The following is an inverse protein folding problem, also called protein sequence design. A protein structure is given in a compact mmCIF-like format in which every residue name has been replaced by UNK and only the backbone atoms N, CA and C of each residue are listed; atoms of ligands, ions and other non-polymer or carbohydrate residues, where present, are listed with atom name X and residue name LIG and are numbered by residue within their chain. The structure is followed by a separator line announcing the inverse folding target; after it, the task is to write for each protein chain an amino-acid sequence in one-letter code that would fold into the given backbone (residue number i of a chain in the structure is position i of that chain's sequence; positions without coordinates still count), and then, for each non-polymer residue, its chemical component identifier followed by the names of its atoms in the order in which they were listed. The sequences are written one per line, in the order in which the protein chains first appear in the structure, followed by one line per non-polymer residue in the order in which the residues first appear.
data_IF_421584106269
#
_entry.id   IF_421584106269
#
_cell.length_a   1.000
_cell.length_b   1.000
_cell.length_c   1.000
_cell.angle_alpha   90.00
_cell.angle_beta   90.00
_cell.angle_gamma   90.00
#
_symmetry.space_group_name_H-M   'P 1'
#
loop_
_entity.id
_entity.type
_entity.pdbx_description
1 polymer ?
#
# COMPACT_ATOMS: atom_id res chain seq x y z
N UNK A 1 -17.03 5.43 5.31
CA UNK A 1 -15.66 4.68 5.09
C UNK A 1 -14.57 5.24 5.82
N UNK A 2 -14.30 4.30 6.54
CA UNK A 2 -13.13 3.58 7.51
C UNK A 2 -11.85 3.72 7.24
N UNK A 3 -10.99 4.56 7.33
CA UNK A 3 -9.45 4.17 7.27
C UNK A 3 -9.02 4.26 8.57
N UNK A 4 -8.05 3.20 8.79
CA UNK A 4 -7.18 3.05 10.04
C UNK A 4 -5.65 2.83 9.16
N UNK A 5 -4.66 3.48 9.74
CA UNK A 5 -2.69 2.75 9.86
C UNK A 5 -2.95 2.05 10.85
N UNK A 6 -3.35 0.90 11.15
CA UNK A 6 -2.42 -0.05 12.19
C UNK A 6 -1.47 0.48 12.62
N UNK A 7 -0.26 0.07 11.79
CA UNK A 7 1.52 0.50 11.82
C UNK A 7 1.93 0.33 10.88
N UNK A 8 3.03 1.33 10.65
CA UNK A 8 4.11 1.26 9.21
C UNK A 8 3.47 1.47 8.25
N UNK A 9 3.47 0.13 7.15
CA UNK A 9 2.02 0.07 6.00
C UNK A 9 0.84 -0.94 5.76
N UNK A 10 0.45 -1.02 7.20
CA UNK A 10 -0.35 -1.69 7.55
C UNK A 10 -2.02 -1.04 7.24
N UNK A 11 -1.92 -0.93 6.63
CA UNK A 11 -3.70 0.07 5.83
C UNK A 11 -5.40 -0.87 5.97
N UNK A 12 -6.19 -0.47 6.77
CA UNK A 12 -7.36 -0.73 6.65
C UNK A 12 -8.24 0.40 5.97
N UNK A 13 -9.16 -0.47 4.78
CA UNK A 13 -9.84 0.42 4.17
C UNK A 13 -11.35 -0.32 4.40
N UNK A 14 -12.34 0.07 5.54
CA UNK A 14 -13.23 -0.35 5.54
C UNK A 14 -13.01 -2.45 5.54
N UNK A 15 -14.14 -2.90 4.79
CA UNK A 15 -13.47 -4.41 5.11
C UNK A 15 -12.02 -5.13 4.19
N UNK A 16 -11.22 -3.71 3.42
CA UNK A 16 -10.24 -4.33 3.08
C UNK A 16 -8.65 -3.98 3.88
N UNK A 17 -7.64 -5.04 3.60
CA UNK A 17 -6.60 -4.77 4.24
C UNK A 17 -5.39 -4.72 3.43
N UNK A 18 -4.27 -3.86 3.19
CA UNK A 18 -3.53 -3.78 2.67
C UNK A 18 -1.97 -4.38 3.68
N UNK A 19 -1.34 -5.07 3.36
CA UNK A 19 -0.17 -5.17 3.64
C UNK A 19 -0.10 -5.40 5.41
N UNK A 20 -1.27 -6.35 5.28
CA UNK A 20 -1.44 -6.42 7.35
C UNK A 20 -0.13 -6.68 8.24
N UNK A 21 0.31 -5.87 9.35
CA UNK A 21 1.30 -6.09 10.06
C UNK A 21 0.91 -5.82 11.44
N UNK A 22 1.84 -6.44 12.19
CA UNK A 22 1.43 -6.59 13.58
C UNK A 22 -0.17 -6.89 14.15
N UNK A 23 -0.47 -7.86 14.84
CA UNK A 23 -1.56 -8.95 14.15
C UNK A 23 -2.21 -8.11 15.84
N UNK A 24 -1.39 -7.81 16.43
CA UNK A 24 -2.18 -7.26 18.18
C UNK A 24 -2.97 -6.30 17.57
N UNK A 25 -2.72 -5.49 16.81
CA UNK A 25 -4.01 -3.90 16.69
C UNK A 25 -4.91 -4.29 15.57
N UNK A 26 -5.06 -5.18 15.00
CA UNK A 26 -6.07 -5.60 14.25
C UNK A 26 -7.10 -6.34 14.57
N UNK A 27 -8.05 -5.55 14.51
CA UNK A 27 -9.61 -6.11 15.21
C UNK A 27 -10.96 -6.07 14.04
N UNK A 28 -10.60 -6.06 13.14
CA UNK A 28 -11.31 -7.08 11.85
C UNK A 28 -11.44 -8.03 11.50
N UNK A 29 -12.75 -8.49 10.77
CA UNK A 29 -12.13 -9.36 9.53
C UNK A 29 -11.92 -8.88 8.18
N UNK A 30 -11.26 -9.34 7.04
CA UNK A 30 -11.15 -8.93 5.82
C UNK A 30 -12.01 -9.82 4.52
N UNK A 31 -12.75 -8.81 3.61
CA UNK A 31 -13.03 -9.49 2.72
C UNK A 31 -11.87 -9.48 1.63
N UNK A 32 -11.46 -8.35 1.67
CA UNK A 32 -10.17 -9.01 0.89
C UNK A 32 -8.65 -8.20 1.38
N UNK A 33 -7.64 -8.44 1.01
CA UNK A 33 -6.24 -9.01 1.56
C UNK A 33 -5.29 -8.09 0.35
N UNK A 34 -4.51 -7.46 0.57
CA UNK A 34 -3.81 -7.18 -0.68
C UNK A 34 -2.31 -6.90 -0.06
N UNK A 35 -1.36 -7.51 -1.01
CA UNK A 35 -0.23 -7.71 -0.67
C UNK A 35 0.64 -7.19 -1.69
N UNK A 36 1.14 -5.87 -1.59
CA UNK A 36 2.76 -5.57 -2.12
C UNK A 36 3.48 -6.18 -2.46
N UNK A 37 4.21 -7.05 -1.40
CA UNK A 37 5.62 -7.84 -1.64
C UNK A 37 5.80 -8.80 -0.65
N UNK A 38 6.93 -9.12 -0.70
CA UNK A 38 7.05 -10.03 0.16
C UNK A 38 8.03 -9.91 1.28
N UNK A 39 8.28 -9.06 1.76
CA UNK A 39 8.78 -8.72 2.93
C UNK A 39 8.22 -9.16 4.19
N UNK A 40 8.85 -9.26 5.03
CA UNK A 40 8.33 -9.37 6.46
C UNK A 40 7.47 -8.66 6.96
N UNK A 41 7.22 -7.31 6.66
CA UNK A 41 6.53 -6.40 7.73
C UNK A 41 5.51 -5.76 6.46
N UNK A 42 5.27 -6.60 5.45
CA UNK A 42 4.29 -6.81 4.57
C UNK A 42 3.31 -7.60 3.87
N UNK A 43 4.00 -9.21 4.44
CA UNK A 43 4.06 -10.27 3.71
C UNK A 43 3.61 -10.89 5.53
N UNK A 44 3.03 -10.59 6.46
CA UNK A 44 3.17 -10.56 7.80
C UNK A 44 1.81 -11.91 8.24
N UNK A 45 2.26 -13.30 7.72
CA UNK A 45 1.61 -15.01 8.47
C UNK A 45 0.42 -14.83 9.40
N UNK A 46 0.92 -13.77 10.54
CA UNK A 46 0.15 -14.41 12.07
C UNK A 46 -1.16 -12.81 11.71
N UNK A 47 -0.57 -11.68 11.54
CA UNK A 47 -1.37 -10.95 11.06
C UNK A 47 -2.76 -11.31 10.03
N UNK A 48 -2.33 -11.84 8.92
CA UNK A 48 -3.22 -12.14 7.63
C UNK A 48 -4.40 -13.61 8.48
N UNK A 49 -3.77 -14.09 9.45
CA UNK A 49 -4.30 -15.35 10.00
C UNK A 49 -5.64 -14.51 10.87
N UNK A 50 -4.90 -13.63 11.63
CA UNK A 50 -5.70 -13.13 12.38
C UNK A 50 -7.28 -12.30 11.77
N UNK A 51 -7.02 -11.88 10.36
CA UNK A 51 -7.81 -11.04 9.90
C UNK A 51 -8.50 -12.15 8.57
N UNK A 52 -8.48 -12.91 8.11
CA UNK A 52 -9.15 -13.78 7.13
C UNK A 52 -10.75 -14.41 7.34
N UNK A 53 -11.32 -15.03 6.84
CA UNK A 53 -12.37 -15.71 6.96
C UNK A 53 -12.43 -16.55 5.95
N UNK A 54 -13.20 -18.00 5.59
CA UNK A 54 -12.80 -18.42 4.99
C UNK A 54 -13.43 -17.92 3.48
N UNK A 55 -14.21 -16.93 3.22
CA UNK A 55 -13.99 -16.30 1.89
C UNK A 55 -13.49 -15.07 1.76
N UNK A 56 -12.84 -14.80 2.68
CA UNK A 56 -11.57 -13.72 2.32
C UNK A 56 -10.69 -14.09 0.95
N UNK A 57 -10.43 -13.08 -0.18
CA UNK A 57 -9.95 -13.51 -1.29
C UNK A 57 -8.78 -12.66 -0.75
N UNK A 58 -7.45 -12.72 -1.11
CA UNK A 58 -6.12 -12.67 -0.96
C UNK A 58 -5.73 -12.10 -2.65
N UNK A 59 -5.18 -10.82 -2.20
CA UNK A 59 -4.64 -10.65 -3.66
C UNK A 59 -2.91 -10.61 -3.95
N UNK A 60 -1.67 -10.94 -4.24
CA UNK A 60 -1.45 -11.09 -4.09
C UNK A 60 0.02 -11.40 -5.15
N UNK A 61 1.46 -10.32 -5.34
CA UNK A 61 2.54 -10.94 -6.21
C UNK A 61 2.81 -12.11 -6.56
N UNK A 62 3.48 -12.63 -7.92
CA UNK A 62 3.62 -14.49 -7.52
C UNK A 62 4.74 -15.19 -6.56
N UNK A 63 5.65 -14.49 -6.18
CA UNK A 63 7.04 -14.74 -5.67
C UNK A 63 5.81 -15.15 -3.92
N UNK A 64 4.98 -14.09 -3.73
CA UNK A 64 4.25 -14.77 -2.44
C UNK A 64 3.82 -16.32 -2.04
N UNK A 65 3.61 -16.85 -3.27
CA UNK A 65 3.25 -17.78 -4.00
C UNK A 65 3.41 -19.28 -3.01
N UNK A 66 4.62 -19.48 -2.39
CA UNK A 66 4.82 -20.24 -1.90
C UNK A 66 4.56 -20.60 -0.44
N UNK A 67 4.84 -18.69 0.14
CA UNK A 67 4.54 -18.54 1.58
C UNK A 67 3.05 -18.63 1.94
N UNK A 68 2.42 -18.45 0.99
CA UNK A 68 0.86 -18.49 1.19
C UNK A 68 0.07 -19.89 1.17
N UNK A 69 0.57 -20.50 -0.09
CA UNK A 69 -0.12 -21.81 -0.07
C UNK A 69 0.52 -22.90 0.18
N UNK A 70 0.91 -22.38 1.28
CA UNK A 70 2.03 -23.53 2.26
C UNK A 70 0.94 -23.59 4.09
N UNK A 71 0.66 -22.51 4.07
CA UNK A 71 -0.68 -22.36 5.42
C UNK A 71 -1.80 -21.55 5.48
N UNK A 72 -2.21 -21.55 3.66
CA UNK A 72 -3.28 -20.76 3.50
C UNK A 72 -4.36 -21.53 2.21
N UNK A 73 -5.74 -21.94 2.65
CA UNK A 73 -6.56 -22.49 2.01
C UNK A 73 -7.64 -21.35 1.30
N UNK A 74 -7.48 -20.42 1.62
CA UNK A 74 -8.27 -19.07 0.99
C UNK A 74 -8.25 -18.53 -0.47
N UNK A 75 -9.14 -18.54 -1.30
CA UNK A 75 -8.64 -17.97 -3.19
C UNK A 75 -7.83 -16.76 -3.11
N UNK A 76 -7.18 -17.39 -3.56
CA UNK A 76 -5.75 -15.92 -4.14
C UNK A 76 -5.56 -15.76 -5.28
N UNK A 77 -5.47 -14.57 -5.85
CA UNK A 77 -5.00 -14.21 -6.92
C UNK A 77 -3.42 -13.99 -6.87
N UNK A 78 -3.14 -14.21 -7.84
CA UNK A 78 -2.05 -13.91 -8.20
C UNK A 78 -1.80 -12.82 -9.48
N UNK A 79 -1.11 -11.84 -9.05
CA UNK A 79 -0.88 -10.76 -10.09
C UNK A 79 0.79 -9.72 -10.53
N UNK A 80 0.49 -9.46 -11.24
CA UNK A 80 1.67 -8.68 -11.68
C UNK A 80 1.91 -7.03 -12.35
N UNK A 81 2.51 -6.15 -12.18
CA UNK A 81 2.53 -5.01 -12.60
C UNK A 81 1.22 -4.46 -14.09
N UNK A 82 0.35 -3.91 -14.21
CA UNK A 82 -0.09 -3.38 -14.86
C UNK A 82 -1.63 -4.69 -15.54
N UNK A 83 -1.77 -5.61 -14.40
CA UNK A 83 -3.24 -6.65 -14.48
C UNK A 83 -4.21 -5.95 -13.75
N UNK A 84 -5.34 -5.68 -14.36
CA UNK A 84 -6.34 -5.43 -14.33
C UNK A 84 -7.62 -6.45 -13.81
N UNK A 85 -8.10 -6.60 -12.35
CA UNK A 85 -9.19 -7.12 -11.75
C UNK A 85 -10.45 -7.10 -11.40
N UNK A 86 -11.62 -7.66 -11.84
CA UNK A 86 -12.92 -6.92 -11.55
C UNK A 86 -12.88 -8.00 -10.15
N UNK A 87 -13.14 -7.37 -8.93
CA UNK A 87 -13.65 -8.41 -7.65
C UNK A 87 -15.14 -7.98 -7.74
N UNK A 88 -15.93 -8.32 -6.41
CA UNK A 88 -17.09 -8.94 -6.62
C UNK A 88 -18.00 -7.12 -6.64
N UNK A 89 -17.33 -6.37 -5.59
CA UNK A 89 -18.09 -4.65 -5.58
C UNK A 89 -16.67 -3.63 -5.49
N UNK A 90 -15.14 -4.07 -6.44
CA UNK A 90 -14.48 -3.04 -6.19
C UNK A 90 -13.66 -3.64 -7.66
N UNK A 91 -12.61 -2.50 -8.32
CA UNK A 91 -11.92 -2.77 -9.77
C UNK A 91 -10.50 -2.40 -9.25
N UNK A 92 -9.41 -3.11 -9.28
CA UNK A 92 -8.38 -3.35 -9.23
C UNK A 92 -7.62 -2.84 -10.25
N UNK A 93 -6.45 -1.62 -10.59
CA UNK A 93 -5.39 -1.88 -11.36
C UNK A 93 -3.99 -2.17 -10.82
N UNK A 94 -3.41 -2.30 -10.88
CA UNK A 94 -2.23 -3.18 -10.11
C UNK A 94 -0.65 -2.51 -10.75
N UNK A 95 -0.37 -1.62 -9.88
CA UNK A 95 0.51 -0.73 -9.96
C UNK A 95 1.80 -1.33 -9.95
N UNK A 96 2.82 -0.90 -10.76
CA UNK A 96 4.48 -1.55 -10.41
C UNK A 96 4.94 -0.73 -9.32
N UNK A 97 5.50 -1.08 -8.50
CA UNK A 97 6.31 -0.48 -7.33
C UNK A 97 7.72 -0.90 -7.15
N UNK A 98 8.23 -0.37 -7.57
CA UNK A 98 9.75 -0.57 -7.42
C UNK A 98 10.96 0.39 -7.00
N UNK A 99 12.48 0.52 -6.52
CA UNK A 99 13.36 1.64 -6.79
C UNK A 99 13.63 1.76 -7.88
N UNK A 100 14.33 3.26 -7.86
CA UNK A 100 14.84 3.36 -9.24
C UNK A 100 16.93 2.89 -9.12
N UNK A 101 17.04 4.08 -8.02
CA UNK A 101 18.49 3.36 -7.65
C UNK A 101 19.09 3.11 -6.23
N UNK A 102 18.46 2.82 -6.01
CA UNK A 102 18.47 1.30 -4.82
C UNK A 102 18.56 -0.08 -5.27
N UNK A 103 19.09 -0.77 -3.96
CA UNK A 103 19.74 -2.26 -4.35
C UNK A 103 18.21 -2.79 -3.74
N UNK A 104 17.11 -2.29 -3.19
CA UNK A 104 16.41 -2.51 -2.49
C UNK A 104 14.96 -2.67 -3.67
N UNK A 105 13.89 -3.29 -3.19
CA UNK A 105 12.62 -3.51 -4.38
C UNK A 105 12.74 -2.69 -5.84
N UNK A 106 14.08 -4.13 -5.97
CA UNK A 106 13.91 -4.17 -7.84
C UNK A 106 13.19 -4.21 -8.87
N UNK A 107 13.17 -3.19 -10.11
CA UNK A 107 11.90 -3.44 -10.84
C UNK A 107 11.47 -4.91 -11.37
N UNK A 108 12.59 -5.59 -11.65
CA UNK A 108 12.30 -7.47 -12.12
C UNK A 108 11.89 -7.94 -10.97
N UNK A 109 11.73 -7.53 -9.52
CA UNK A 109 10.97 -8.37 -8.86
C UNK A 109 9.61 -8.69 -9.12
N UNK A 110 9.37 -7.52 -9.81
CA UNK A 110 7.24 -7.77 -10.51
C UNK A 110 6.61 -7.41 -9.01
N UNK A 111 7.24 -6.47 -8.03
CA UNK A 111 6.59 -6.30 -6.92
C UNK A 111 5.26 -4.99 -7.13
N UNK A 112 4.48 -4.89 -6.70
CA UNK A 112 3.15 -4.01 -6.79
C UNK A 112 2.17 -2.73 -5.90
N UNK A 113 2.17 -2.30 -6.39
CA UNK A 113 0.94 -1.19 -5.70
C UNK A 113 -0.61 -1.11 -6.04
N UNK A 114 -1.56 -0.78 -5.50
CA UNK A 114 -2.55 -1.10 -5.99
C UNK A 114 -3.50 0.27 -6.19
N UNK A 115 -3.92 0.11 -7.62
CA UNK A 115 -4.96 1.72 -7.85
C UNK A 115 -7.02 1.00 -7.85
N UNK A 116 -7.41 0.82 -6.75
CA UNK A 116 -8.85 0.50 -6.17
C UNK A 116 -9.84 1.38 -6.12
N UNK A 117 -11.06 1.03 -7.04
CA UNK A 117 -11.85 1.84 -6.62
C UNK A 117 -13.01 0.73 -6.50
N UNK A 118 -13.50 1.43 -5.05
CA UNK A 118 -14.90 1.20 -4.24
C UNK A 118 -15.45 1.85 -4.12
N UNK A 119 -16.80 1.88 -4.24
CA UNK A 119 -18.13 2.86 -3.40
C UNK A 119 -18.28 4.20 -4.97
N UNK A 120 -17.46 4.25 -5.78
CA UNK A 120 -16.94 5.56 -6.04
C UNK A 120 -15.73 6.45 -5.35
N UNK A 121 -15.10 5.56 -4.89
CA UNK A 121 -14.25 6.33 -4.17
C UNK A 121 -12.73 5.96 -5.00
N UNK A 122 -11.57 6.14 -5.62
CA UNK A 122 -10.25 5.73 -6.27
C UNK A 122 -9.32 6.26 -5.02
N UNK A 123 -8.59 5.04 -4.38
CA UNK A 123 -7.81 4.83 -3.61
C UNK A 123 -6.28 4.53 -4.49
N UNK A 124 -5.21 4.57 -3.82
CA UNK A 124 -3.76 4.02 -4.49
C UNK A 124 -3.10 4.05 -3.52
N UNK A 125 -2.48 2.89 -3.09
CA UNK A 125 -1.43 2.19 -2.00
C UNK A 125 -0.42 1.80 -3.16
N UNK A 126 0.39 2.36 -2.88
CA UNK A 126 1.86 2.55 -3.58
C UNK A 126 2.89 1.29 -3.25
N UNK A 127 2.77 1.05 -1.95
CA UNK A 127 3.90 -0.49 -1.69
C UNK A 127 5.06 0.74 -1.49
N UNK A 128 6.52 -0.20 -1.27
CA UNK A 128 7.34 -0.03 -1.46
C UNK A 128 8.10 0.63 -2.28
N UNK A 129 8.35 1.78 -2.67
CA UNK A 129 8.75 2.91 -4.08
C UNK A 129 9.10 3.51 -3.88
N UNK A 130 9.79 4.19 -4.97
CA UNK A 130 10.74 5.76 -5.53
C UNK A 130 9.08 6.18 -6.40
N UNK A 131 9.85 7.57 -6.53
CA UNK A 131 8.87 8.12 -7.47
C UNK A 131 8.75 7.84 -8.90
N UNK A 132 8.46 6.55 -9.34
CA UNK A 132 8.75 6.15 -10.77
C UNK A 132 7.54 7.04 -11.79
N UNK A 133 8.52 7.04 -12.93
CA UNK A 133 7.38 7.91 -14.17
C UNK A 133 5.92 7.05 -14.00
N UNK A 134 5.94 5.98 -13.95
CA UNK A 134 4.46 5.46 -14.26
C UNK A 134 3.76 6.33 -13.11
N UNK A 135 4.15 6.33 -11.84
CA UNK A 135 3.75 6.60 -10.55
C UNK A 135 3.20 8.19 -10.82
N UNK A 136 4.27 8.97 -11.78
CA UNK A 136 3.99 10.11 -11.78
C UNK A 136 2.68 10.59 -12.81
N UNK A 137 2.05 9.24 -13.07
CA UNK A 137 0.97 9.33 -14.32
C UNK A 137 -0.16 8.96 -14.21
N UNK A 138 -0.43 8.81 -12.56
CA UNK A 138 -1.88 8.87 -11.72
C UNK A 138 -2.30 9.84 -12.14
N UNK A 139 -3.44 9.65 -12.09
CA UNK A 139 -4.79 10.52 -12.37
C UNK A 139 -6.16 10.34 -11.43
N UNK A 140 -7.00 11.36 -11.27
CA UNK A 140 -8.21 11.10 -10.79
C UNK A 140 -7.90 10.14 -8.91
N UNK A 141 -6.99 10.49 -8.24
CA UNK A 141 -7.01 9.60 -7.08
C UNK A 141 -7.81 10.30 -5.96
N UNK A 142 -8.72 9.95 -5.44
CA UNK A 142 -9.16 10.49 -4.16
C UNK A 142 -8.62 10.24 -3.07
N UNK A 143 -7.64 8.78 -2.74
CA UNK A 143 -6.75 8.99 -1.65
C UNK A 143 -5.56 8.17 -1.87
N UNK A 144 -4.45 9.01 -2.01
CA UNK A 144 -2.98 8.46 -2.24
C UNK A 144 -2.39 8.08 -0.42
N UNK A 145 -2.27 6.84 -0.31
CA UNK A 145 -1.12 6.47 0.65
C UNK A 145 0.02 6.49 -0.26
N UNK A 146 1.14 6.94 0.82
CA UNK A 146 2.65 7.23 0.40
C UNK A 146 3.45 7.28 1.30
N UNK A 147 4.89 5.84 0.81
CA UNK A 147 5.65 5.88 1.87
C UNK A 147 6.36 7.15 1.78
N UNK A 148 6.85 7.33 3.17
CA UNK A 148 7.75 8.64 3.03
C UNK A 148 9.15 8.21 4.34
N UNK A 149 9.68 7.01 4.28
CA UNK A 149 10.49 6.42 5.16
C UNK A 149 12.03 6.52 4.99
N UNK A 150 12.61 6.65 3.92
CA UNK A 150 13.48 6.94 2.48
C UNK A 150 14.54 5.97 2.37
N UNK A 151 14.66 5.08 3.69
CA UNK A 151 15.75 4.39 3.22
C UNK A 151 15.49 3.04 2.37
N UNK A 152 14.29 2.36 2.05
CA UNK A 152 13.51 1.68 1.38
C UNK A 152 12.73 2.03 0.09
N UNK A 153 12.49 3.20 0.77
CA UNK A 153 11.25 3.90 0.06
C UNK A 153 11.56 5.30 -0.43
N UNK A 154 10.81 6.23 -0.87
CA UNK A 154 10.48 7.51 -1.49
C UNK A 154 11.12 8.50 0.46
N UNK A 155 12.17 9.53 0.51
CA UNK A 155 12.61 9.94 1.20
C UNK A 155 10.90 10.84 1.35
N UNK A 156 11.09 12.02 2.36
CA UNK A 156 9.72 12.53 2.87
C UNK A 156 9.21 13.39 1.82
N UNK A 157 10.47 14.50 1.02
CA UNK A 157 10.06 15.23 0.24
C UNK A 157 9.97 14.87 -1.47
N UNK A 158 10.81 13.35 -1.51
CA UNK A 158 10.22 13.05 -2.52
C UNK A 158 8.68 12.77 -2.88
N UNK A 159 8.03 11.93 -1.82
CA UNK A 159 6.98 11.59 -1.81
C UNK A 159 5.64 12.79 -1.38
N UNK A 160 6.45 13.92 -1.03
CA UNK A 160 5.62 15.17 -1.23
C UNK A 160 5.04 15.45 -2.35
N UNK A 161 6.67 15.33 -3.33
CA UNK A 161 6.96 15.62 -5.08
C UNK A 161 6.09 15.22 -5.79
N UNK A 162 5.84 13.45 -5.03
CA UNK A 162 4.68 12.64 -5.76
C UNK A 162 3.59 13.12 -5.74
N UNK A 163 3.26 13.46 -4.56
CA UNK A 163 1.55 14.18 -4.03
C UNK A 163 1.04 15.06 -4.70
N UNK A 164 2.30 16.26 -5.26
CA UNK A 164 2.03 17.29 -5.63
C UNK A 164 2.19 17.21 -7.25
N UNK A 165 2.36 16.46 -7.88
CA UNK A 165 2.23 15.60 -9.12
C UNK A 165 0.80 15.25 -9.62
N UNK A 166 0.59 13.76 -8.86
CA UNK A 166 -0.35 13.07 -8.50
C UNK A 166 -2.28 14.50 -8.27
N UNK A 167 -1.48 14.93 -7.20
CA UNK A 167 -2.71 15.96 -6.59
C UNK A 167 -4.26 15.19 -6.31
N UNK A 168 -3.95 14.13 -5.30
CA UNK A 168 -5.09 13.56 -4.99
C UNK A 168 -6.05 14.38 -4.37
N UNK A 169 -7.21 14.52 -3.99
CA UNK A 169 -7.89 14.83 -3.15
C UNK A 169 -7.74 14.76 -1.34
N UNK A 170 -6.90 13.35 -0.94
CA UNK A 170 -6.23 13.23 0.13
C UNK A 170 -4.98 12.55 -0.10
N UNK A 171 -3.85 13.01 0.65
CA UNK A 171 -2.64 12.37 1.18
C UNK A 171 -2.40 12.16 2.28
N UNK A 172 -2.00 10.47 2.57
CA UNK A 172 -1.98 10.07 3.88
C UNK A 172 -0.62 9.38 3.75
N UNK A 173 0.72 9.62 4.60
CA UNK A 173 1.94 9.06 4.49
C UNK A 173 1.99 8.27 5.36
N UNK A 174 2.26 6.86 4.83
CA UNK A 174 2.95 5.75 5.52
C UNK A 174 4.56 4.93 5.51
N UNK A 175 4.82 4.44 6.00
CA UNK A 175 6.00 3.38 5.88
C UNK A 175 7.20 4.48 6.83
N UNK A 176 6.65 4.63 7.73
CA UNK A 176 7.47 5.55 8.99
C UNK A 176 7.36 5.26 10.39
N UNK A 177 8.16 6.02 10.78
CA UNK A 177 7.80 6.12 12.59
C UNK A 177 7.98 4.50 13.44
N UNK A 178 8.00 3.72 13.10
CA UNK A 178 8.13 2.45 13.22
C UNK A 178 9.62 1.79 12.97
N UNK A 179 9.75 0.62 11.89
CA UNK A 179 10.82 0.38 11.66
C UNK A 179 11.88 1.60 11.03
N UNK A 180 11.18 2.06 10.34
CA UNK A 180 12.18 3.00 9.18
C UNK A 180 11.16 4.77 9.53
N UNK A 181 12.32 5.19 8.71
CA UNK A 181 11.65 6.77 8.97
C UNK A 181 11.52 7.20 10.61
N UNK A 182 10.95 8.15 10.75
CA UNK A 182 10.68 9.14 12.23
C UNK A 182 9.26 10.46 12.10
N UNK A 183 8.65 10.96 12.54
CA UNK A 183 8.26 11.80 13.13
C UNK A 183 9.08 13.03 12.46
N UNK A 184 10.12 13.03 12.08
CA UNK A 184 10.57 14.26 11.56
C UNK A 184 10.19 14.00 9.74
N UNK A 185 10.34 13.03 9.18
CA UNK A 185 9.86 12.79 8.11
C UNK A 185 8.32 13.18 7.81
N UNK A 186 7.41 13.39 8.32
CA UNK A 186 5.80 13.43 8.72
C UNK A 186 5.98 14.92 8.53
N UNK A 187 7.02 16.08 9.41
CA UNK A 187 6.90 17.05 9.34
C UNK A 187 7.77 17.57 7.69
N UNK A 188 8.54 17.51 7.31
CA UNK A 188 8.63 17.79 5.88
C UNK A 188 8.32 17.09 5.27
N UNK A 189 7.40 15.88 4.74
CA UNK A 189 6.30 16.11 3.65
C UNK A 189 5.38 17.07 4.26
N UNK A 190 5.44 17.29 5.41
CA UNK A 190 3.99 18.34 5.31
C UNK A 190 4.30 19.59 4.73
N UNK A 191 6.11 20.14 5.08
CA UNK A 191 6.47 21.04 4.55
C UNK A 191 6.59 21.28 3.19
N UNK A 192 6.50 20.13 2.47
CA UNK A 192 7.00 20.49 1.21
C UNK A 192 5.54 19.76 0.03
N UNK A 193 4.51 19.70 0.89
CA UNK A 193 3.43 19.12 0.36
C UNK A 193 2.25 20.50 -0.40
N UNK A 194 1.86 20.39 -1.26
CA UNK A 194 1.41 21.81 -2.00
C UNK A 194 0.26 22.18 -1.16
N UNK A 195 -0.33 23.39 -0.76
CA UNK A 195 -1.85 23.65 0.17
C UNK A 195 -2.79 23.12 -0.24
N UNK A 196 -2.77 22.85 -1.52
CA UNK A 196 -4.04 22.11 -1.83
C UNK A 196 -4.34 21.10 -1.80
N UNK A 197 -3.42 20.18 -1.64
CA UNK A 197 -3.78 18.76 -1.15
C UNK A 197 -4.04 18.60 -0.12
N UNK A 198 -5.04 17.79 0.38
CA UNK A 198 -5.75 17.90 1.75
C UNK A 198 -4.98 16.89 2.32
N UNK A 199 -4.34 16.98 3.60
CA UNK A 199 -3.52 15.73 4.30
C UNK A 199 -4.11 15.03 5.25
N UNK A 200 -4.05 13.70 5.99
CA UNK A 200 -4.17 13.15 7.19
C UNK A 200 -3.17 12.77 7.54
N UNK A 201 -2.53 12.60 8.93
CA UNK A 201 -1.96 11.59 9.63
C UNK A 201 -2.96 10.85 10.37
N UNK A 202 -2.48 9.59 10.34
CA UNK A 202 -2.92 8.51 11.25
C UNK A 202 -1.47 7.29 11.92
N UNK A 203 -0.45 7.90 11.80
CA UNK A 203 0.23 6.95 12.37
C UNK A 203 0.96 7.83 14.00
#
# INVERSE_FOLDING_TARGET
MKININTHSSIQIDDMAFDPYDASKLKFKAKYIFLTHTHYDHLDMPSIKNIITDSTVIIAPKDAKKALEAELKNKIIYVKPHDEINLEDCQVEVLPSYNIDKEFHKKEYGWVGYKVIKNGTVYAVLGDTDATEELKQLEGIDVLFVPIGGTYTMNAKEAAELANTIKPKLAIPVHYGSIVGSKSDEKEFLKTLDKKVKYKILL
#
